data_IF_425387167125
#
_entry.id   IF_425387167125
#
_cell.length_a   1.000
_cell.length_b   1.000
_cell.length_c   1.000
_cell.angle_alpha   90.00
_cell.angle_beta   90.00
_cell.angle_gamma   90.00
#
_symmetry.space_group_name_H-M   'P 1'
#
loop_
_entity.id
_entity.type
_entity.pdbx_description
1 polymer ?
#
# COMPACT_ATOMS: atom_id res chain seq x y z
N UNK A 1 16.35 -18.00 15.31
CA UNK A 1 15.38 -17.71 16.27
C UNK A 1 15.68 -16.36 17.10
N UNK A 2 14.98 -15.51 16.20
CA UNK A 2 14.99 -13.53 16.61
C UNK A 2 13.28 -14.07 17.44
N UNK A 3 12.90 -14.27 19.08
CA UNK A 3 11.37 -14.06 19.01
C UNK A 3 11.16 -12.38 18.92
N UNK A 4 9.97 -12.57 18.30
CA UNK A 4 9.05 -11.01 18.11
C UNK A 4 9.05 -10.63 19.09
N UNK A 5 9.09 -9.92 20.05
CA UNK A 5 8.43 -9.27 21.45
C UNK A 5 6.99 -8.86 21.14
N UNK A 6 5.85 -9.73 20.92
CA UNK A 6 4.67 -9.59 20.97
C UNK A 6 4.05 -8.77 21.84
N UNK A 7 3.36 -7.65 21.87
CA UNK A 7 3.21 -6.94 22.65
C UNK A 7 2.13 -7.08 23.77
N UNK A 8 2.22 -6.88 24.92
CA UNK A 8 1.89 -7.68 26.27
C UNK A 8 0.18 -7.28 26.06
N UNK A 9 -0.62 -6.41 25.85
CA UNK A 9 -1.81 -6.17 25.63
C UNK A 9 -2.29 -7.40 24.05
N UNK A 10 -1.70 -7.15 22.93
CA UNK A 10 -1.97 -7.98 21.72
C UNK A 10 -2.31 -9.42 22.36
N UNK A 11 -0.89 -10.51 23.47
CA UNK A 11 -0.89 -11.40 24.03
C UNK A 11 -2.17 -11.42 25.03
N UNK A 12 -2.15 -10.76 25.66
CA UNK A 12 -3.43 -10.60 26.71
C UNK A 12 -4.86 -10.70 25.82
N UNK A 13 -4.91 -9.98 25.01
CA UNK A 13 -6.21 -9.98 23.73
C UNK A 13 -6.02 -11.36 23.04
N UNK A 14 -5.25 -11.62 22.80
CA UNK A 14 -5.13 -13.15 21.86
C UNK A 14 -5.48 -14.23 23.00
N UNK A 15 -5.33 -14.27 24.58
CA UNK A 15 -5.33 -14.92 25.13
C UNK A 15 -6.83 -15.19 25.62
N UNK A 16 -8.03 -13.91 25.32
CA UNK A 16 -9.44 -14.00 25.44
C UNK A 16 -10.13 -14.36 24.60
N UNK A 17 -9.14 -14.80 23.16
CA UNK A 17 -10.37 -15.45 22.36
C UNK A 17 -11.07 -14.34 21.59
N UNK A 18 -10.79 -13.16 21.75
CA UNK A 18 -11.86 -12.45 20.64
C UNK A 18 -11.43 -12.42 19.29
N UNK A 19 -12.30 -12.65 18.43
CA UNK A 19 -12.41 -12.59 17.06
C UNK A 19 -12.17 -11.04 16.79
N UNK A 20 -11.20 -10.62 15.77
CA UNK A 20 -11.47 -9.07 15.15
C UNK A 20 -11.99 -9.62 13.63
N UNK A 21 -11.75 -10.03 13.02
CA UNK A 21 -12.81 -10.53 11.65
C UNK A 21 -13.59 -10.24 11.64
N UNK A 22 -14.64 -10.04 11.91
CA UNK A 22 -16.54 -9.42 11.80
C UNK A 22 -15.77 -7.82 11.68
N UNK A 23 -14.62 -7.38 12.28
CA UNK A 23 -14.13 -5.64 12.13
C UNK A 23 -13.25 -5.15 11.32
N UNK A 24 -13.31 -6.09 10.76
CA UNK A 24 -12.42 -5.72 9.41
C UNK A 24 -10.69 -6.06 9.66
N UNK A 25 -10.08 -7.31 10.71
CA UNK A 25 -8.74 -7.50 11.16
C UNK A 25 -8.82 -8.76 11.30
N UNK A 26 -7.93 -9.25 10.85
CA UNK A 26 -8.06 -10.73 10.87
C UNK A 26 -6.93 -10.84 11.23
N UNK A 27 -6.30 -11.62 12.15
CA UNK A 27 -5.14 -12.67 13.00
C UNK A 27 -4.88 -13.53 12.59
N UNK A 28 -3.77 -13.42 12.10
CA UNK A 28 -2.84 -14.64 11.05
C UNK A 28 -1.27 -14.57 11.80
N UNK A 29 -1.29 -16.05 11.92
CA UNK A 29 -0.16 -16.60 12.61
C UNK A 29 1.19 -16.13 11.14
N UNK A 30 0.97 -16.12 9.76
CA UNK A 30 1.51 -15.69 8.78
C UNK A 30 2.12 -14.49 8.70
N UNK A 31 3.12 -14.37 8.25
CA UNK A 31 4.44 -12.92 8.52
C UNK A 31 4.39 -13.10 6.65
N UNK A 32 3.71 -12.94 6.31
CA UNK A 32 4.15 -12.15 4.40
C UNK A 32 4.34 -11.21 4.75
N UNK A 33 5.59 -10.46 4.23
CA UNK A 33 6.29 -9.47 3.99
C UNK A 33 5.53 -8.44 2.73
N UNK A 34 5.53 -7.86 2.45
CA UNK A 34 4.95 -6.84 1.09
C UNK A 34 6.30 -6.07 1.15
N UNK A 35 6.61 -5.62 -0.25
CA UNK A 35 8.16 -4.66 -0.75
C UNK A 35 8.27 -3.25 0.35
N UNK A 36 7.10 -3.06 0.55
CA UNK A 36 6.81 -1.61 1.43
C UNK A 36 6.77 -2.26 3.04
N UNK A 37 6.78 -3.46 3.35
CA UNK A 37 6.83 -3.63 4.94
C UNK A 37 7.93 -2.93 5.97
N UNK A 38 7.69 -2.61 6.95
CA UNK A 38 8.85 -1.97 7.49
C UNK A 38 10.26 -2.27 7.60
N UNK A 39 11.53 -2.66 7.73
CA UNK A 39 12.26 -3.61 8.31
C UNK A 39 12.10 -3.86 9.77
N UNK A 40 12.23 -4.76 10.14
CA UNK A 40 11.89 -5.16 12.15
C UNK A 40 10.13 -4.95 12.04
N UNK A 41 9.25 -4.82 11.15
CA UNK A 41 7.90 -5.03 11.61
C UNK A 41 7.84 -6.16 12.03
N UNK A 42 6.63 -6.34 12.61
CA UNK A 42 6.07 -7.51 13.35
C UNK A 42 4.15 -7.36 13.10
N UNK A 43 4.48 -8.01 12.27
CA UNK A 43 2.71 -8.30 11.47
C UNK A 43 1.84 -8.61 12.51
N UNK A 44 0.56 -8.34 12.52
CA UNK A 44 -0.27 -9.12 13.44
C UNK A 44 -1.84 -9.05 13.64
N UNK A 45 -1.98 -8.13 11.95
CA UNK A 45 -3.57 -8.29 11.37
C UNK A 45 -3.25 -7.72 10.00
N UNK A 46 -4.63 -8.22 8.94
CA UNK A 46 -4.79 -7.94 7.96
C UNK A 46 -6.06 -7.47 8.21
N UNK A 47 -5.97 -6.88 6.85
CA UNK A 47 -7.53 -6.09 5.82
C UNK A 47 -7.50 -6.28 4.78
N UNK A 48 -8.50 -6.35 3.98
CA UNK A 48 -9.17 -7.13 3.56
C UNK A 48 -8.25 -7.91 2.53
N UNK A 49 -8.39 -7.87 0.79
CA UNK A 49 -7.59 -8.94 0.02
C UNK A 49 -6.12 -7.88 -0.37
N UNK A 50 -6.00 -7.01 -0.84
CA UNK A 50 -5.32 -5.84 -1.07
C UNK A 50 -3.73 -6.44 -0.33
N UNK A 51 -3.59 -7.05 0.46
CA UNK A 51 -2.34 -7.03 1.72
C UNK A 51 -2.33 -5.72 2.52
N UNK A 52 -3.38 -4.89 2.94
CA UNK A 52 -3.58 -4.36 4.08
C UNK A 52 -2.68 -5.45 5.27
N UNK A 53 -2.46 -4.65 6.13
CA UNK A 53 -1.43 -5.33 7.21
C UNK A 53 -1.31 -4.14 8.36
N UNK A 54 -1.45 -4.62 9.58
CA UNK A 54 -1.04 -3.92 10.95
C UNK A 54 0.19 -4.33 11.09
N UNK A 55 1.05 -3.77 11.79
CA UNK A 55 2.37 -4.05 12.36
C UNK A 55 2.47 -3.33 14.08
N UNK A 56 3.44 -3.82 14.95
CA UNK A 56 4.70 -2.64 15.28
C UNK A 56 5.89 -2.80 14.84
N UNK A 57 6.46 -1.68 14.68
CA UNK A 57 8.11 -1.59 13.81
C UNK A 57 8.94 -1.18 15.23
N UNK A 58 9.85 -2.67 14.98
CA UNK A 58 11.18 -2.36 16.29
C UNK A 58 11.72 -0.85 16.12
N UNK A 59 11.82 0.10 17.47
CA UNK A 59 12.27 0.68 17.36
C UNK A 59 11.09 2.06 18.23
N UNK A 60 10.20 1.65 17.47
CA UNK A 60 8.64 2.39 17.86
C UNK A 60 7.95 2.50 18.71
N UNK A 61 8.61 1.63 20.06
CA UNK A 61 8.12 1.08 21.16
C UNK A 61 6.39 0.23 20.72
N UNK A 62 5.42 0.39 21.16
CA UNK A 62 4.29 -0.52 21.47
C UNK A 62 3.07 0.54 20.11
N UNK A 63 3.74 1.53 18.99
CA UNK A 63 2.99 2.00 18.39
C UNK A 63 2.64 1.26 16.89
N UNK A 64 1.29 1.35 16.55
CA UNK A 64 0.27 0.09 15.73
C UNK A 64 0.67 0.82 14.23
N UNK A 65 1.29 0.46 12.97
CA UNK A 65 1.13 1.29 11.91
C UNK A 65 0.00 0.09 10.81
N UNK A 66 -0.22 0.90 9.82
CA UNK A 66 -1.29 0.17 9.02
C UNK A 66 -0.09 0.42 7.68
N UNK A 67 0.01 -0.70 7.15
CA UNK A 67 0.91 -0.85 5.88
C UNK A 67 -0.19 -1.33 4.86
N UNK A 68 -0.31 -0.39 3.74
CA UNK A 68 -0.72 -0.61 2.65
C UNK A 68 -0.18 -0.85 1.00
N UNK A 69 0.03 -1.41 1.02
CA UNK A 69 0.57 -2.22 -0.65
C UNK A 69 0.57 -1.27 -1.83
N UNK A 70 -0.87 -1.45 -1.79
CA UNK A 70 -1.54 -0.90 -3.00
C UNK A 70 -1.74 1.10 -2.93
N UNK A 71 -1.09 1.84 -2.17
CA UNK A 71 -1.33 2.85 -1.91
C UNK A 71 0.38 3.49 -3.17
N UNK A 72 0.49 4.95 -3.28
CA UNK A 72 1.42 5.35 -4.02
C UNK A 72 2.71 5.77 -3.05
N UNK A 73 4.10 5.63 -3.18
CA UNK A 73 5.00 6.00 -2.68
C UNK A 73 4.75 7.46 -2.66
N UNK A 74 4.95 7.91 -1.38
CA UNK A 74 5.46 7.64 -0.23
C UNK A 74 4.62 7.10 0.63
N UNK A 75 3.37 7.18 0.70
CA UNK A 75 2.25 7.07 1.40
C UNK A 75 2.03 5.12 1.78
N UNK A 76 3.20 4.57 1.61
CA UNK A 76 2.79 3.08 1.91
C UNK A 76 2.42 2.67 3.73
N UNK A 77 3.20 3.61 4.49
CA UNK A 77 2.90 3.05 6.43
C UNK A 77 2.23 4.67 6.77
N UNK A 78 1.49 4.51 7.34
CA UNK A 78 1.19 5.33 8.12
C UNK A 78 0.70 5.41 9.70
N UNK A 79 1.15 5.82 10.77
CA UNK A 79 0.97 5.63 12.29
C UNK A 79 -0.66 5.92 12.42
N UNK A 80 -1.25 4.47 12.90
CA UNK A 80 -2.94 4.76 13.28
C UNK A 80 -2.98 4.79 14.46
N UNK A 81 -2.43 4.07 15.54
CA UNK A 81 -2.28 4.10 16.92
C UNK A 81 -0.99 4.64 17.60
N UNK A 82 -0.95 5.09 19.10
CA UNK A 82 0.20 5.25 19.90
C UNK A 82 0.65 3.39 20.30
N UNK A 83 -0.59 3.04 20.51
CA UNK A 83 -0.22 1.38 21.16
C UNK A 83 -1.79 0.42 20.82
N UNK A 84 -1.63 -0.47 21.19
CA UNK A 84 -2.66 -1.37 20.94
C UNK A 84 -4.32 -1.16 21.06
N UNK A 85 -3.75 -1.03 22.76
CA UNK A 85 -5.35 -0.37 23.41
C UNK A 85 -5.88 0.32 22.80
N UNK A 86 -5.12 1.95 22.09
CA UNK A 86 -6.07 2.65 21.69
C UNK A 86 -6.33 2.73 20.21
N UNK A 87 -5.43 1.29 19.54
CA UNK A 87 -5.79 0.89 18.39
C UNK A 87 -7.67 0.32 18.57
N UNK A 88 -7.78 -0.66 19.67
CA UNK A 88 -9.14 -1.34 19.84
C UNK A 88 -9.83 -0.45 20.37
N UNK A 89 -9.63 0.80 20.34
CA UNK A 89 -10.70 2.62 21.02
C UNK A 89 -10.84 2.80 19.88
N UNK A 90 -9.89 2.99 18.81
CA UNK A 90 -10.81 3.25 17.19
C UNK A 90 -10.84 2.29 16.85
N UNK A 91 -11.21 0.98 16.59
CA UNK A 91 -12.11 0.33 16.18
C UNK A 91 -13.45 0.36 17.39
N UNK A 92 -13.64 0.53 17.99
CA UNK A 92 -14.88 0.59 18.96
C UNK A 92 -15.32 2.13 18.52
N UNK A 93 -14.70 2.84 18.25
CA UNK A 93 -15.10 4.45 17.96
C UNK A 93 -15.72 4.33 16.21
N UNK A 94 -14.90 3.83 15.40
CA UNK A 94 -15.21 3.77 14.39
C UNK A 94 -16.25 2.35 13.47
N UNK A 95 -16.43 1.31 14.46
CA UNK A 95 -17.20 0.39 14.35
C UNK A 95 -16.40 -0.90 13.12
N UNK A 96 -15.15 -0.34 12.48
CA UNK A 96 -15.09 -0.75 11.38
C UNK A 96 -13.46 -0.46 10.94
N UNK A 97 -12.02 -1.38 11.12
CA UNK A 97 -10.63 -0.62 10.96
C UNK A 97 -10.71 -0.07 9.85
N UNK A 98 -11.56 -0.27 8.62
CA UNK A 98 -11.48 0.59 7.80
C UNK A 98 -11.83 1.72 7.14
N UNK A 99 -11.51 2.55 8.54
CA UNK A 99 -12.10 3.99 8.50
C UNK A 99 -10.63 4.24 9.12
N UNK A 100 -9.92 3.69 10.38
CA UNK A 100 -8.94 3.68 10.97
C UNK A 100 -8.12 3.94 9.95
N UNK A 101 -7.60 2.58 9.26
CA UNK A 101 -6.61 1.98 7.57
C UNK A 101 -6.57 3.97 7.16
N UNK A 102 -8.00 4.27 6.38
CA UNK A 102 -8.17 5.15 5.82
C UNK A 102 -8.01 6.66 6.07
N UNK A 103 -8.07 6.99 7.41
CA UNK A 103 -8.03 8.32 7.66
C UNK A 103 -6.79 9.24 7.26
N UNK A 104 -5.86 8.45 6.60
CA UNK A 104 -4.36 9.38 6.39
C UNK A 104 -5.17 10.35 5.29
N UNK A 105 -5.79 10.01 4.43
CA UNK A 105 -5.75 10.80 3.49
C UNK A 105 -7.13 11.38 3.53
N UNK A 106 -8.18 11.07 4.50
CA UNK A 106 -9.64 12.17 4.29
C UNK A 106 -9.59 13.55 5.64
N UNK A 107 -10.15 14.14 5.00
CA UNK A 107 -10.61 15.31 6.04
C UNK A 107 -11.66 14.69 6.87
N UNK A 108 -12.24 15.37 7.96
CA UNK A 108 -12.90 15.05 8.98
C UNK A 108 -14.31 14.92 8.90
N UNK A 109 -14.54 16.01 7.92
CA UNK A 109 -16.17 15.53 7.16
C UNK A 109 -16.11 13.85 6.12
N UNK A 110 -15.22 14.03 5.53
CA UNK A 110 -14.98 13.04 4.71
C UNK A 110 -15.13 11.63 5.73
N UNK A 111 -14.16 11.31 6.59
CA UNK A 111 -13.86 10.40 7.52
C UNK A 111 -15.57 10.17 8.70
N UNK A 112 -16.49 11.56 9.18
CA UNK A 112 -17.40 11.60 9.27
C UNK A 112 -18.81 11.10 8.43
N UNK A 113 -18.75 11.03 6.93
CA UNK A 113 -19.34 11.05 5.96
C UNK A 113 -19.37 9.01 6.05
N UNK A 114 -18.17 8.73 6.23
CA UNK A 114 -18.03 7.13 5.50
C UNK A 114 -18.43 6.39 6.92
N UNK A 115 -18.38 6.97 8.23
CA UNK A 115 -19.30 6.55 9.55
C UNK A 115 -20.27 6.44 9.13
N UNK A 116 -21.22 7.34 8.77
CA UNK A 116 -22.87 7.58 8.86
C UNK A 116 -23.50 6.77 7.71
N UNK A 117 -21.89 6.80 6.42
CA UNK A 117 -22.80 6.00 4.94
C UNK A 117 -23.05 4.42 5.62
N UNK A 118 -21.44 4.21 6.62
CA UNK A 118 -21.16 2.73 6.91
C UNK A 118 -21.78 1.98 8.09
N UNK A 119 -22.41 2.07 8.46
CA UNK A 119 -23.46 2.30 9.81
C UNK A 119 -22.77 0.07 10.06
N UNK A 120 -22.82 0.44 11.21
CA UNK A 120 -22.21 -1.18 12.14
C UNK A 120 -23.05 -2.31 11.98
N UNK A 121 -22.97 -3.25 11.37
CA UNK A 121 -23.77 -4.72 11.14
C UNK A 121 -23.99 -5.35 12.49
N UNK A 122 -25.00 -6.40 12.35
CA UNK A 122 -25.40 -6.65 13.86
C UNK A 122 -24.16 -7.95 14.64
N UNK A 123 -23.26 -8.28 13.90
CA UNK A 123 -22.37 -9.16 13.86
C UNK A 123 -21.16 -8.14 14.31
N UNK A 124 -20.81 -7.08 13.71
CA UNK A 124 -19.93 -6.09 14.00
C UNK A 124 -20.36 -5.74 15.49
N UNK A 125 -21.58 -5.16 15.36
CA UNK A 125 -21.62 -4.57 17.23
C UNK A 125 -21.81 -6.00 18.30
N UNK A 126 -22.28 -7.04 18.08
CA UNK A 126 -21.87 -8.10 18.98
C UNK A 126 -20.02 -8.05 19.54
N UNK A 127 -19.13 -7.56 17.96
CA UNK A 127 -17.60 -7.91 18.24
C UNK A 127 -17.14 -6.62 19.12
N UNK A 128 -17.41 -5.73 19.05
CA UNK A 128 -17.37 -4.52 19.62
C UNK A 128 -17.93 -4.29 20.99
N UNK A 129 -18.79 -4.92 21.15
CA UNK A 129 -19.68 -5.39 22.66
C UNK A 129 -18.59 -6.28 23.46
N UNK A 130 -18.58 -7.22 22.92
CA UNK A 130 -17.13 -7.93 23.15
C UNK A 130 -15.68 -7.74 23.45
N UNK A 131 -15.02 -6.95 22.78
CA UNK A 131 -14.20 -5.97 22.67
C UNK A 131 -14.27 -5.38 24.12
N UNK A 132 -15.38 -4.32 23.94
CA UNK A 132 -15.58 -3.35 25.54
C UNK A 132 -15.24 -4.09 26.55
N UNK A 133 -16.48 -5.43 26.89
CA UNK A 133 -16.82 -5.98 28.10
C UNK A 133 -15.57 -7.13 28.35
N UNK A 134 -14.38 -7.81 27.50
CA UNK A 134 -13.43 -8.30 27.82
C UNK A 134 -12.25 -7.40 28.21
N UNK A 135 -12.00 -6.32 27.19
CA UNK A 135 -10.86 -5.28 27.68
C UNK A 135 -10.81 -4.10 28.53
N UNK A 136 -12.16 -3.94 28.76
CA UNK A 136 -12.78 -2.68 29.93
C UNK A 136 -12.48 -1.68 29.29
N UNK A 137 -13.30 -1.44 28.32
CA UNK A 137 -12.37 -0.50 27.08
C UNK A 137 -13.44 0.98 26.56
N UNK A 138 -13.29 1.95 26.23
CA UNK A 138 -14.47 3.15 25.89
C UNK A 138 -14.07 3.13 24.40
N UNK A 139 -15.09 3.47 23.59
CA UNK A 139 -14.87 4.13 22.25
C UNK A 139 -13.92 5.53 22.25
N UNK A 140 -12.87 5.31 21.26
CA UNK A 140 -12.59 6.75 21.32
C UNK A 140 -13.21 8.20 21.04
N UNK A 141 -13.00 8.94 22.08
CA UNK A 141 -13.67 10.44 21.53
C UNK A 141 -14.12 11.11 20.38
N UNK A 142 -12.48 11.09 20.14
CA UNK A 142 -11.99 12.09 18.45
C UNK A 142 -11.40 11.01 18.01
N UNK A 143 -12.01 9.98 17.27
CA UNK A 143 -10.54 9.31 16.46
C UNK A 143 -9.93 9.74 15.49
N UNK A 144 -10.61 10.83 14.54
CA UNK A 144 -9.93 11.53 13.41
C UNK A 144 -8.99 12.45 13.80
N UNK A 145 -9.26 13.50 14.82
CA UNK A 145 -8.59 13.94 15.44
C UNK A 145 -6.95 13.55 15.95
N UNK A 146 -7.38 12.18 16.79
CA UNK A 146 -5.82 11.62 17.23
C UNK A 146 -5.31 10.98 16.37
N UNK A 147 -6.20 10.53 15.21
CA UNK A 147 -5.02 10.16 14.38
C UNK A 147 -4.30 11.02 13.45
N UNK A 148 -4.91 12.46 13.48
CA UNK A 148 -4.44 13.51 12.23
C UNK A 148 -2.86 13.85 13.26
N UNK A 149 -3.91 14.22 14.73
CA UNK A 149 -2.29 14.67 15.56
C UNK A 149 -1.00 13.09 15.75
N UNK A 150 -1.35 12.28 15.45
CA UNK A 150 -0.33 11.26 15.75
C UNK A 150 0.88 11.34 14.55
N UNK A 151 -0.50 11.56 13.23
CA UNK A 151 0.45 11.33 11.99
C UNK A 151 1.10 12.90 11.51
N UNK A 152 1.06 13.74 12.27
CA UNK A 152 0.93 15.25 11.73
C UNK A 152 2.60 14.87 12.66
N UNK A 153 2.89 14.64 14.08
CA UNK A 153 4.08 14.33 14.35
C UNK A 153 4.93 13.42 14.64
N UNK A 154 4.64 12.19 13.56
CA UNK A 154 5.36 11.31 13.02
C UNK A 154 6.44 11.92 11.84
N UNK A 155 7.85 11.52 12.29
CA UNK A 155 9.03 11.58 11.43
C UNK A 155 9.19 10.23 10.62
N UNK A 156 8.42 10.69 9.51
CA UNK A 156 8.60 9.51 8.23
C UNK A 156 9.71 8.55 7.93
N UNK A 157 10.54 9.83 7.78
CA UNK A 157 12.22 9.51 7.07
C UNK A 157 12.54 8.59 8.49
N UNK A 158 12.41 8.58 9.06
CA UNK A 158 12.57 7.65 10.60
C UNK A 158 12.47 6.01 10.01
N UNK A 159 11.24 5.73 9.16
CA UNK A 159 10.65 4.14 8.53
C UNK A 159 12.41 3.90 7.69
N UNK A 160 12.60 2.89 7.94
CA UNK A 160 13.62 2.04 7.27
C UNK A 160 12.97 0.95 6.78
N UNK A 161 13.04 0.94 5.85
CA UNK A 161 12.88 -1.00 4.49
C UNK A 161 13.96 -1.73 3.79
N UNK A 162 13.50 -2.80 3.81
CA UNK A 162 14.39 -4.13 3.22
C UNK A 162 14.67 -3.25 1.59
N UNK A 163 15.71 -4.33 1.11
CA UNK A 163 16.57 -3.82 -0.04
C UNK A 163 15.59 -3.85 -1.11
N UNK A 164 14.72 -4.67 -1.16
CA UNK A 164 13.55 -5.09 -1.93
C UNK A 164 12.90 -3.89 -2.20
N UNK A 165 12.04 -2.73 -1.17
CA UNK A 165 11.75 -1.26 -1.37
C UNK A 165 12.33 -0.38 -2.47
N UNK A 166 13.74 -0.52 -2.17
CA UNK A 166 14.33 0.22 -3.04
C UNK A 166 14.82 -0.10 -4.10
N UNK A 167 15.07 -1.64 -4.22
CA UNK A 167 15.51 -2.34 -5.81
C UNK A 167 13.97 -2.31 -6.41
N UNK A 168 12.74 -1.93 -6.01
CA UNK A 168 11.78 -1.50 -7.21
C UNK A 168 11.52 -0.11 -7.73
N UNK A 169 12.21 -0.72 -9.27
CA UNK A 169 11.84 0.47 -10.33
C UNK A 169 10.48 1.39 -9.82
N UNK A 170 9.97 1.23 -8.96
CA UNK A 170 8.81 2.19 -8.98
C UNK A 170 8.49 2.88 -8.23
N UNK A 171 9.97 2.92 -7.00
CA UNK A 171 9.61 3.99 -5.93
C UNK A 171 11.21 4.81 -6.58
N UNK A 172 10.74 5.34 -7.94
CA UNK A 172 12.01 6.32 -7.77
C UNK A 172 10.96 7.84 -8.35
N UNK A 173 10.68 8.66 -8.36
CA UNK A 173 10.91 9.98 -9.12
C UNK A 173 12.09 9.81 -9.11
N UNK A 174 12.55 9.06 -10.52
CA UNK A 174 13.45 9.27 -11.61
C UNK A 174 12.49 9.85 -12.52
N UNK A 175 12.72 11.13 -12.82
CA UNK A 175 13.06 11.86 -14.28
C UNK A 175 13.06 10.24 -15.02
N UNK A 176 11.55 10.23 -16.01
CA UNK A 176 11.67 9.43 -16.98
C UNK A 176 12.44 9.73 -17.96
N UNK A 177 13.91 9.38 -18.12
CA UNK A 177 15.18 9.47 -19.46
C UNK A 177 14.21 8.36 -20.14
N UNK A 178 12.86 8.62 -21.45
CA UNK A 178 12.71 7.81 -22.21
C UNK A 178 13.67 6.73 -22.91
N UNK A 179 13.98 5.80 -22.70
CA UNK A 179 14.53 4.49 -22.90
C UNK A 179 15.05 5.29 -24.64
N UNK A 180 16.10 5.86 -24.92
CA UNK A 180 16.36 6.01 -26.83
C UNK A 180 15.87 5.11 -28.18
N UNK A 181 14.45 5.17 -28.35
CA UNK A 181 13.83 4.65 -29.14
C UNK A 181 15.22 4.32 -30.75
N UNK A 182 14.77 2.48 -30.15
CA UNK A 182 15.98 2.52 -30.99
C UNK A 182 14.98 0.87 -31.80
N UNK A 183 15.19 0.97 -32.97
CA UNK A 183 14.48 0.31 -34.27
C UNK A 183 15.58 -0.83 -34.55
N UNK A 184 15.30 -2.25 -34.87
CA UNK A 184 16.15 -3.15 -35.81
C UNK A 184 15.07 -4.11 -36.05
N UNK A 185 16.10 -4.53 -36.97
CA UNK A 185 15.60 -5.18 -38.66
C UNK A 185 15.08 -6.40 -37.94
N UNK A 186 15.62 -6.94 -37.19
CA UNK A 186 15.18 -8.38 -37.07
C UNK A 186 14.36 -8.36 -35.24
N UNK A 187 14.40 -7.05 -35.25
CA UNK A 187 13.82 -6.90 -33.46
C UNK A 187 12.67 -6.73 -32.94
N UNK A 188 12.34 -7.58 -32.11
CA UNK A 188 10.81 -7.25 -31.44
C UNK A 188 10.90 -6.11 -30.57
N UNK A 189 9.03 -5.64 -30.26
CA UNK A 189 9.03 -4.79 -28.75
C UNK A 189 10.00 -4.54 -27.98
N UNK A 190 10.31 -6.26 -27.34
CA UNK A 190 10.91 -6.54 -26.25
C UNK A 190 12.52 -6.31 -26.37
N UNK A 191 13.05 -6.33 -27.73
CA UNK A 191 14.84 -6.52 -27.83
C UNK A 191 14.59 -6.70 -29.03
N UNK A 192 16.30 -7.23 -29.46
CA UNK A 192 16.98 -8.10 -29.87
C UNK A 192 17.94 -8.88 -30.13
N UNK A 193 17.99 -10.03 -30.84
CA UNK A 193 19.07 -10.78 -30.53
C UNK A 193 20.17 -10.45 -31.75
N UNK A 194 20.96 -9.83 -31.29
CA UNK A 194 22.87 -10.13 -32.33
C UNK A 194 23.51 -8.88 -31.79
N UNK A 195 24.37 -8.68 -32.49
CA UNK A 195 25.41 -7.28 -32.48
C UNK A 195 25.02 -6.25 -33.22
N UNK A 196 23.73 -6.02 -34.03
CA UNK A 196 23.34 -5.40 -35.14
C UNK A 196 23.38 -4.10 -34.48
N UNK A 197 23.34 -3.08 -35.37
CA UNK A 197 23.35 -1.65 -34.80
C UNK A 197 22.10 -0.73 -35.39
N UNK A 198 21.52 -0.26 -34.29
CA UNK A 198 20.33 0.17 -34.20
C UNK A 198 20.07 1.47 -35.52
N UNK A 199 19.03 0.77 -35.92
CA UNK A 199 18.66 1.33 -37.38
C UNK A 199 18.64 3.54 -37.45
N UNK A 200 19.00 3.60 -38.33
CA UNK A 200 18.76 5.65 -38.39
C UNK A 200 17.61 5.84 -38.63
N UNK A 201 16.65 7.02 -37.61
CA UNK A 201 15.36 7.38 -38.41
C UNK A 201 15.56 7.94 -39.38
N UNK A 202 14.70 8.16 -40.15
CA UNK A 202 14.23 8.95 -41.83
C UNK A 202 12.60 9.11 -41.56
N UNK A 203 12.60 10.26 -41.02
CA UNK A 203 11.31 11.16 -40.97
C UNK A 203 10.52 10.96 -42.03
N UNK A 204 9.57 11.08 -42.10
CA UNK A 204 7.87 10.84 -43.36
C UNK A 204 7.72 11.22 -43.26
N UNK A 205 6.29 11.38 -42.23
CA UNK A 205 5.49 12.36 -41.39
C UNK A 205 4.54 11.80 -42.79
N UNK A 206 4.50 10.61 -43.79
CA UNK A 206 3.24 10.88 -44.65
C UNK A 206 2.26 9.64 -44.09
N UNK A 207 1.35 10.20 -44.67
CA UNK A 207 -0.50 9.85 -44.78
C UNK A 207 -0.84 10.05 -45.93
N UNK A 208 -1.63 8.49 -46.41
CA UNK A 208 -2.16 8.16 -47.88
C UNK A 208 -3.20 6.97 -47.70
N UNK A 209 -4.22 7.12 -48.32
CA UNK A 209 -5.45 6.14 -48.40
C UNK A 209 -4.97 4.78 -49.02
N UNK A 210 -4.82 3.70 -48.53
CA UNK A 210 -4.48 2.52 -49.49
C UNK A 210 -5.03 1.49 -48.87
N UNK A 211 -5.53 0.22 -49.81
CA UNK A 211 -6.75 -0.85 -49.46
C UNK A 211 -8.02 -0.69 -48.46
N UNK A 212 -8.23 0.19 -48.24
CA UNK A 212 -9.51 0.09 -47.83
C UNK A 212 -9.52 1.50 -46.50
N UNK A 213 -7.63 1.67 -45.78
CA UNK A 213 -7.36 2.36 -44.46
C UNK A 213 -6.37 3.35 -44.60
N UNK A 214 -6.63 4.17 -43.54
CA UNK A 214 -6.12 5.50 -43.55
C UNK A 214 -4.60 4.89 -43.16
N UNK A 215 -3.23 5.18 -43.74
CA UNK A 215 -2.21 5.05 -43.80
C UNK A 215 -1.48 6.11 -42.78
N UNK A 216 -0.77 6.18 -41.76
CA UNK A 216 0.09 7.02 -41.28
C UNK A 216 1.53 6.38 -41.04
N UNK A 217 2.61 7.23 -41.64
CA UNK A 217 4.03 6.70 -41.63
C UNK A 217 4.57 8.04 -40.81
N UNK A 218 5.22 8.09 -39.64
CA UNK A 218 5.59 8.97 -38.98
C UNK A 218 7.29 8.91 -39.67
N UNK A 219 7.57 7.23 -39.49
CA UNK A 219 9.20 7.33 -39.74
C UNK A 219 9.35 5.87 -40.56
N UNK A 220 10.92 6.15 -41.04
CA UNK A 220 11.02 4.50 -41.55
C UNK A 220 12.34 4.65 -40.89
N UNK A 221 13.00 3.56 -40.62
CA UNK A 221 14.47 2.97 -39.92
C UNK A 221 15.37 2.28 -40.95
N UNK A 222 16.55 3.01 -41.40
CA UNK A 222 17.29 2.41 -42.23
C UNK A 222 18.15 1.53 -40.99
N UNK A 223 18.30 0.01 -41.31
CA UNK A 223 18.92 -0.95 -40.79
C UNK A 223 20.34 -1.41 -41.78
N UNK A 224 20.96 -2.14 -41.26
CA UNK A 224 22.02 -2.16 -42.09
C UNK A 224 22.13 -4.24 -43.10
N UNK A 225 20.35 -4.53 -42.72
CA UNK A 225 19.87 -5.16 -43.51
C UNK A 225 18.64 -5.02 -44.11
N UNK A 226 18.33 -4.11 -44.45
CA UNK A 226 16.89 -3.27 -45.37
C UNK A 226 16.08 -2.35 -44.15
N UNK A 227 15.18 -2.15 -44.78
CA UNK A 227 14.23 -0.75 -43.87
C UNK A 227 13.03 -1.35 -43.28
N UNK A 228 12.65 -0.39 -42.08
CA UNK A 228 11.62 -0.66 -40.74
C UNK A 228 11.01 0.48 -41.03
N UNK A 229 9.50 -0.19 -41.53
CA UNK A 229 8.71 1.27 -41.79
C UNK A 229 7.30 1.13 -40.29
#
# INVERSE_FOLDING_TARGET
MGGCLMNRILKKFLQRGVDLSPVGVELREDNTNYFCTPKGASVFGWAGIDGIHFCFIRGFGEMVFSVSPMNTSPDYVHPVAENFTDFLRLILACGDVAAVEQAWMWNEAQFEAFLNENPTTQEQQQTLSEISEKMNLLPMEQPWTYIKNLQSSFDYSQIKYTEDYYDNDMTSEAELVAPEWKVYFDGDFWGHRGKDRAGKEIKLDKQFDWAGYHWVIPAAYSCSKGLVV
#
